data_IF_675800072708
#
_entry.id   IF_675800072708
#
_cell.length_a   1.000
_cell.length_b   1.000
_cell.length_c   1.000
_cell.angle_alpha   90.00
_cell.angle_beta   90.00
_cell.angle_gamma   90.00
#
_symmetry.space_group_name_H-M   'P 1'
#
loop_
_entity.id
_entity.type
_entity.pdbx_description
1 polymer ?
#
# COMPACT_ATOMS: atom_id res chain seq x y z
N UNK A 1 -46.30 30.90 44.71
CA UNK A 1 -45.46 29.43 44.75
C UNK A 1 -44.48 29.14 43.68
N UNK A 2 -43.09 29.42 43.77
CA UNK A 2 -42.17 28.35 44.29
C UNK A 2 -42.10 27.30 42.99
N UNK A 3 -40.88 27.74 42.22
CA UNK A 3 -39.36 26.43 42.77
C UNK A 3 -38.45 27.23 42.29
N UNK A 4 -37.14 27.45 43.16
CA UNK A 4 -35.97 27.67 42.31
C UNK A 4 -34.87 26.12 42.73
N UNK A 5 -33.81 26.62 41.69
CA UNK A 5 -32.84 25.45 42.31
C UNK A 5 -32.81 24.23 41.36
N UNK A 6 -31.69 24.11 40.39
CA UNK A 6 -30.58 23.26 40.59
C UNK A 6 -29.83 22.95 39.86
N UNK A 7 -28.91 23.38 38.76
CA UNK A 7 -27.98 22.35 38.09
C UNK A 7 -27.56 21.04 38.62
N UNK A 8 -27.51 19.80 37.86
CA UNK A 8 -26.22 18.82 38.70
C UNK A 8 -25.12 18.97 37.91
N UNK A 9 -24.17 19.62 38.56
CA UNK A 9 -22.68 19.52 38.07
C UNK A 9 -21.79 18.32 37.99
N UNK A 10 -22.19 17.18 37.16
CA UNK A 10 -21.92 15.76 37.35
C UNK A 10 -21.36 15.31 35.90
N UNK A 11 -21.88 15.67 35.00
CA UNK A 11 -21.86 15.81 33.58
C UNK A 11 -20.29 15.99 33.10
N UNK A 12 -19.92 17.31 33.58
CA UNK A 12 -18.97 17.94 32.97
C UNK A 12 -17.17 17.42 33.62
N UNK A 13 -17.39 16.40 34.45
CA UNK A 13 -16.03 15.64 35.11
C UNK A 13 -15.65 14.64 34.09
N UNK A 14 -16.58 14.00 33.28
CA UNK A 14 -16.47 12.59 32.32
C UNK A 14 -15.79 13.07 31.29
N UNK A 15 -16.48 14.24 30.68
CA UNK A 15 -15.97 14.71 29.77
C UNK A 15 -14.39 15.29 29.54
N UNK A 16 -13.73 15.47 30.81
CA UNK A 16 -12.61 15.89 31.18
C UNK A 16 -11.92 14.86 31.16
N UNK A 17 -12.31 13.77 31.90
CA UNK A 17 -11.65 12.73 32.03
C UNK A 17 -11.35 11.80 30.25
N UNK A 18 -12.50 11.78 29.80
CA UNK A 18 -12.76 11.37 27.89
C UNK A 18 -11.07 12.24 27.14
N UNK A 19 -10.90 13.58 27.30
CA UNK A 19 -10.11 14.58 26.90
C UNK A 19 -8.71 14.13 27.54
N UNK A 20 -8.67 14.06 28.93
CA UNK A 20 -7.34 14.11 29.17
C UNK A 20 -6.91 12.93 28.67
N UNK A 21 -7.99 11.68 28.93
CA UNK A 21 -7.27 9.85 27.92
C UNK A 21 -7.04 10.08 26.43
N UNK A 22 -8.02 11.01 25.84
CA UNK A 22 -7.94 10.89 24.07
C UNK A 22 -6.18 11.89 24.11
N UNK A 23 -6.08 12.76 25.01
CA UNK A 23 -5.13 13.72 25.07
C UNK A 23 -3.73 12.77 25.29
N UNK A 24 -3.83 12.14 26.28
CA UNK A 24 -2.59 11.12 26.80
C UNK A 24 -2.38 10.00 25.51
N UNK A 25 -3.68 9.51 24.96
CA UNK A 25 -3.25 8.55 24.23
C UNK A 25 -2.90 8.93 22.39
N UNK A 26 -3.23 10.56 22.66
CA UNK A 26 -2.47 10.93 21.30
C UNK A 26 -0.82 11.80 21.19
N UNK A 27 -0.58 11.73 22.52
CA UNK A 27 0.94 11.87 23.04
C UNK A 27 1.55 11.06 23.24
N UNK A 28 0.99 9.39 23.75
CA UNK A 28 1.88 8.24 23.71
C UNK A 28 1.86 8.24 22.12
N UNK A 29 0.90 8.10 21.48
CA UNK A 29 0.76 7.51 19.82
C UNK A 29 1.72 8.63 18.96
N UNK A 30 1.85 9.66 19.53
CA UNK A 30 3.05 10.73 19.15
C UNK A 30 4.26 9.96 19.24
N UNK A 31 4.46 10.21 21.08
CA UNK A 31 6.27 9.32 21.30
C UNK A 31 6.36 7.83 20.58
N UNK A 32 5.39 6.97 20.39
CA UNK A 32 5.41 6.16 19.81
C UNK A 32 6.08 6.02 18.34
N UNK A 33 5.10 7.17 17.59
CA UNK A 33 5.62 7.38 16.22
C UNK A 33 6.74 7.74 15.96
N UNK A 34 7.35 8.63 17.22
CA UNK A 34 8.47 9.17 17.10
C UNK A 34 9.83 8.36 17.23
N UNK A 35 9.55 7.65 17.82
CA UNK A 35 10.40 6.59 18.20
C UNK A 35 10.69 5.82 17.51
N UNK A 36 9.32 5.82 16.53
CA UNK A 36 9.33 4.44 15.13
C UNK A 36 10.11 4.70 14.34
N UNK A 37 10.21 6.19 13.76
CA UNK A 37 10.89 6.90 12.82
C UNK A 37 12.65 6.69 13.30
N UNK A 38 12.97 6.81 14.25
CA UNK A 38 14.31 6.51 15.14
C UNK A 38 14.98 4.97 14.71
N UNK A 39 14.15 4.10 15.22
CA UNK A 39 14.48 2.75 14.59
C UNK A 39 14.68 2.30 12.92
N UNK A 40 13.73 2.94 12.32
CA UNK A 40 13.93 3.15 10.83
C UNK A 40 15.18 3.49 10.22
N UNK A 41 15.69 4.59 10.93
CA UNK A 41 17.10 5.10 10.80
C UNK A 41 18.55 4.07 10.65
N UNK A 42 18.12 3.64 12.14
CA UNK A 42 18.97 2.43 12.58
C UNK A 42 19.29 0.88 11.67
N UNK A 43 17.94 0.75 11.30
CA UNK A 43 17.92 -0.52 10.43
C UNK A 43 18.38 -0.31 8.78
N UNK A 44 18.12 1.00 8.52
CA UNK A 44 18.50 1.31 7.14
C UNK A 44 20.28 1.22 7.20
N UNK A 45 20.68 1.53 8.10
CA UNK A 45 22.12 1.57 8.38
C UNK A 45 23.07 0.27 8.74
N UNK A 46 22.44 -0.92 8.98
CA UNK A 46 23.20 -1.90 9.29
C UNK A 46 22.45 -3.31 8.36
N UNK A 47 22.80 -3.28 7.22
CA UNK A 47 22.92 -4.45 5.78
C UNK A 47 23.28 -5.10 6.61
N UNK A 48 22.69 -6.57 6.57
CA UNK A 48 23.48 -7.67 6.47
C UNK A 48 24.80 -8.19 8.22
N UNK A 49 23.51 -8.48 8.74
CA UNK A 49 23.99 -9.56 9.59
C UNK A 49 22.35 -10.06 10.29
N UNK A 50 22.05 -10.96 9.78
CA UNK A 50 20.70 -12.24 10.54
C UNK A 50 21.77 -12.64 11.50
N UNK A 51 21.12 -12.66 12.76
CA UNK A 51 21.49 -13.67 13.82
C UNK A 51 22.79 -13.23 14.69
N UNK A 52 22.28 -12.10 15.53
CA UNK A 52 23.17 -11.99 16.93
C UNK A 52 21.98 -10.47 17.24
N UNK A 53 21.14 -10.33 18.25
CA UNK A 53 21.04 -9.58 19.24
C UNK A 53 19.54 -9.65 19.41
N UNK A 54 19.27 -10.83 19.53
CA UNK A 54 18.11 -11.05 20.90
C UNK A 54 19.41 -10.95 22.40
N UNK A 55 18.87 -9.77 22.98
CA UNK A 55 19.47 -9.12 24.02
C UNK A 55 20.33 -8.10 24.07
N UNK A 56 20.04 -6.80 25.11
CA UNK A 56 20.83 -5.57 25.15
C UNK A 56 20.49 -4.69 24.23
N UNK A 57 19.37 -3.61 24.92
CA UNK A 57 19.30 -2.55 24.61
C UNK A 57 17.94 -1.95 23.95
N UNK A 58 16.98 -2.59 23.87
CA UNK A 58 15.97 -1.73 23.84
C UNK A 58 15.18 -0.76 24.66
N UNK A 59 15.09 0.30 24.19
CA UNK A 59 13.96 1.19 25.28
C UNK A 59 12.71 1.14 25.43
N UNK A 60 12.35 -0.12 25.00
CA UNK A 60 10.86 -0.15 25.42
C UNK A 60 11.23 -1.38 26.20
N UNK A 61 11.94 -1.97 26.85
CA UNK A 61 12.22 -2.53 27.91
C UNK A 61 12.88 -1.82 28.87
N UNK A 62 13.28 -0.76 28.91
CA UNK A 62 13.35 0.28 30.01
C UNK A 62 12.04 1.14 30.80
N UNK A 63 11.46 1.18 29.85
CA UNK A 63 10.19 2.00 30.08
C UNK A 63 8.97 0.95 30.86
N UNK A 64 8.88 -0.11 30.64
CA UNK A 64 8.56 -1.60 31.19
C UNK A 64 8.89 -1.57 32.83
N UNK A 65 10.39 -1.36 32.97
CA UNK A 65 10.86 -1.44 34.08
C UNK A 65 10.34 -0.11 34.72
N UNK A 66 10.20 0.83 34.77
CA UNK A 66 9.87 2.14 35.66
C UNK A 66 8.13 1.88 35.90
N UNK A 67 7.34 1.30 34.74
CA UNK A 67 6.09 1.58 35.20
C UNK A 67 5.88 0.02 36.39
N UNK A 68 6.58 -0.60 36.38
CA UNK A 68 6.40 -2.11 36.60
C UNK A 68 6.82 -1.27 38.64
N UNK A 69 7.83 -0.74 38.31
CA UNK A 69 8.49 0.05 40.06
C UNK A 69 7.75 1.00 40.41
N UNK A 70 6.72 1.70 39.70
CA UNK A 70 5.80 2.67 40.09
C UNK A 70 4.34 1.93 40.62
N UNK A 71 4.27 0.69 40.28
CA UNK A 71 3.01 -0.13 40.80
C UNK A 71 2.92 -0.90 42.24
N UNK A 72 4.77 -1.16 42.32
CA UNK A 72 5.19 -1.82 43.62
C UNK A 72 5.13 -0.72 44.85
N UNK A 73 5.21 0.71 44.70
CA UNK A 73 5.31 1.97 45.75
C UNK A 73 4.37 1.78 46.40
N UNK A 74 2.69 1.75 46.55
CA UNK A 74 1.73 1.95 47.08
C UNK A 74 1.26 1.55 48.10
N UNK A 75 2.26 0.09 48.04
CA UNK A 75 1.94 -1.19 49.43
C UNK A 75 3.11 -0.15 50.93
N UNK A 76 2.84 0.50 51.59
CA UNK A 76 3.52 -0.05 52.45
C UNK A 76 3.27 2.17 53.01
N UNK A 77 2.23 1.56 54.54
CA UNK A 77 1.86 2.25 55.66
C UNK A 77 0.68 2.50 56.43
N UNK A 78 0.48 1.69 57.34
CA UNK A 78 0.32 2.13 58.72
C UNK A 78 -0.07 0.85 59.80
N UNK A 79 0.59 0.92 60.35
CA UNK A 79 1.28 -0.55 61.98
C UNK A 79 -0.19 -0.21 62.70
N UNK A 80 0.12 -1.67 62.89
CA UNK A 80 -0.84 -1.85 63.55
C UNK A 80 -1.55 -1.65 65.22
N UNK A 81 -2.38 -2.26 65.58
CA UNK A 81 -3.22 -1.69 67.20
C UNK A 81 -4.16 -2.75 67.23
N UNK A 82 -3.90 -3.35 68.60
CA UNK A 82 -4.57 -4.54 68.60
C UNK A 82 -6.52 -4.20 69.09
N UNK A 83 -6.79 -5.46 68.69
CA UNK A 83 -8.16 -6.04 69.41
C UNK A 83 -9.26 -4.72 69.32
N UNK A 84 -10.44 -4.91 69.22
CA UNK A 84 -11.70 -5.18 69.82
C UNK A 84 -12.68 -5.49 68.82
N UNK A 85 -13.68 -6.87 69.10
CA UNK A 85 -14.96 -7.03 68.89
C UNK A 85 -15.99 -6.29 68.35
N UNK A 86 -16.15 -6.18 67.02
CA UNK A 86 -17.59 -5.12 66.50
C UNK A 86 -17.70 -5.77 65.25
N UNK A 87 -18.93 -6.62 64.53
CA UNK A 87 -19.92 -6.81 63.71
C UNK A 87 -19.55 -6.28 62.45
N UNK A 88 -18.44 -6.81 61.71
CA UNK A 88 -18.00 -5.95 60.10
C UNK A 88 -19.19 -6.47 59.43
N UNK A 89 -19.83 -5.03 58.74
CA UNK A 89 -21.23 -4.57 57.94
C UNK A 89 -19.89 -4.49 56.04
N UNK A 90 -19.80 -5.78 55.55
CA UNK A 90 -19.12 -6.00 54.42
C UNK A 90 -19.97 -4.98 53.49
N UNK A 91 -19.80 -3.54 53.73
CA UNK A 91 -20.32 -3.25 52.63
C UNK A 91 -19.65 -3.65 51.43
N UNK A 92 -20.00 -4.69 50.72
CA UNK A 92 -19.78 -5.27 49.12
C UNK A 92 -20.01 -4.06 47.92
N UNK A 93 -18.84 -3.43 48.04
CA UNK A 93 -18.77 -2.51 47.00
C UNK A 93 -18.67 -3.09 45.90
N UNK A 94 -20.18 -3.05 44.96
CA UNK A 94 -20.90 -3.85 43.89
C UNK A 94 -19.10 -3.61 43.11
N UNK A 95 -18.14 -4.14 42.74
CA UNK A 95 -17.48 -3.91 41.79
C UNK A 95 -17.77 -4.09 40.66
N UNK A 96 -18.10 -2.96 39.95
CA UNK A 96 -19.41 -2.81 39.00
C UNK A 96 -19.03 -3.52 38.27
N UNK A 97 -20.05 -4.00 37.03
CA UNK A 97 -19.92 -4.92 35.94
C UNK A 97 -19.32 -3.98 34.45
N UNK A 98 -19.29 -2.59 35.17
CA UNK A 98 -18.51 -1.94 34.35
C UNK A 98 -16.73 -1.55 34.11
N UNK A 99 -16.41 -2.51 35.26
CA UNK A 99 -14.92 -2.73 35.25
C UNK A 99 -14.24 -3.64 34.38
N UNK A 100 -14.51 -4.87 34.41
CA UNK A 100 -14.33 -5.95 33.32
C UNK A 100 -15.02 -5.39 31.60
N UNK A 101 -16.13 -4.79 31.39
CA UNK A 101 -15.86 -3.60 30.15
C UNK A 101 -15.18 -3.01 29.87
N UNK A 102 -14.86 -2.22 30.94
CA UNK A 102 -13.61 -1.39 30.33
C UNK A 102 -12.32 -1.41 29.97
N UNK A 103 -12.14 -2.57 30.79
CA UNK A 103 -10.92 -3.08 30.31
C UNK A 103 -11.00 -4.10 29.27
N UNK A 104 -11.91 -4.82 28.47
CA UNK A 104 -12.44 -5.22 27.63
C UNK A 104 -12.16 -4.10 26.29
N UNK A 105 -13.00 -3.02 26.56
CA UNK A 105 -12.52 -1.65 25.55
C UNK A 105 -11.52 -1.12 25.40
N UNK A 106 -10.95 -1.41 25.94
CA UNK A 106 -9.63 -0.42 25.93
C UNK A 106 -8.66 -1.60 24.91
N UNK A 107 -8.44 -2.56 25.53
CA UNK A 107 -8.41 -4.06 24.52
C UNK A 107 -8.23 -4.18 23.22
N UNK A 108 -9.37 -3.61 23.18
CA UNK A 108 -9.98 -3.88 21.47
C UNK A 108 -9.58 -2.34 21.22
N UNK A 109 -9.61 -1.00 21.89
CA UNK A 109 -9.59 -0.59 21.01
C UNK A 109 -7.73 -0.23 20.43
N UNK A 110 -7.32 -0.48 21.83
CA UNK A 110 -5.69 -1.03 21.09
C UNK A 110 -5.67 -2.03 20.20
N UNK A 111 -5.90 -2.87 19.68
CA UNK A 111 -5.84 -3.54 18.74
C UNK A 111 -6.46 -2.40 17.59
N UNK A 112 -7.67 -2.25 17.42
CA UNK A 112 -7.79 -1.45 16.00
C UNK A 112 -7.07 -0.71 16.06
N UNK A 113 -6.53 0.13 16.96
CA UNK A 113 -5.46 1.37 16.64
C UNK A 113 -4.01 0.26 15.85
N UNK A 114 -3.52 -1.00 16.54
CA UNK A 114 -2.63 -1.29 16.16
C UNK A 114 -2.41 -1.70 14.99
N UNK A 115 -3.82 -2.62 14.21
CA UNK A 115 -4.03 -3.69 13.11
C UNK A 115 -4.24 -2.16 12.44
N UNK A 116 -5.04 -1.12 12.67
CA UNK A 116 -4.76 0.00 11.27
C UNK A 116 -3.69 0.28 10.78
N UNK A 117 -2.79 0.74 11.91
CA UNK A 117 -1.61 1.46 11.72
C UNK A 117 -0.55 0.13 10.85
N UNK A 118 -0.58 -1.00 11.28
CA UNK A 118 0.36 -1.68 10.79
C UNK A 118 -0.40 -2.07 9.16
N UNK A 119 -1.67 -2.32 9.56
CA UNK A 119 -2.36 -2.43 7.39
C UNK A 119 -1.99 -0.99 7.09
N UNK A 120 -2.24 0.00 7.32
CA UNK A 120 -1.44 1.37 6.69
C UNK A 120 -0.07 0.96 6.38
N UNK A 121 0.93 0.98 6.96
CA UNK A 121 2.18 0.68 7.05
C UNK A 121 2.45 -0.40 5.50
N UNK A 122 1.62 -1.47 5.86
CA UNK A 122 2.02 -2.40 5.17
C UNK A 122 1.13 -1.94 3.13
N UNK A 123 0.38 -1.38 3.52
CA UNK A 123 -0.02 -0.78 1.78
C UNK A 123 1.07 0.39 1.62
N UNK A 124 1.39 1.07 1.99
CA UNK A 124 2.81 2.05 1.85
C UNK A 124 3.79 1.39 1.06
N UNK A 125 4.60 0.13 2.04
CA UNK A 125 5.24 -0.63 1.42
C UNK A 125 5.09 -1.37 0.00
N UNK A 126 3.75 -1.77 0.01
CA UNK A 126 2.97 -2.61 -1.54
C UNK A 126 3.05 -0.91 -2.65
N UNK A 127 3.07 -0.13 -2.14
CA UNK A 127 2.82 0.69 -2.98
C UNK A 127 3.96 1.42 -3.61
N UNK A 128 4.95 1.16 -3.05
CA UNK A 128 6.49 1.80 -2.86
C UNK A 128 7.06 1.07 -4.13
N UNK A 129 6.99 -0.30 -4.08
CA UNK A 129 7.42 -1.22 -5.15
C UNK A 129 7.52 -0.69 -6.64
N UNK A 130 8.33 -0.91 -7.04
CA UNK A 130 8.83 0.05 -8.71
C UNK A 130 7.66 -0.96 -9.83
N UNK A 131 6.99 -0.50 -10.62
CA UNK A 131 6.55 -1.00 -11.57
C UNK A 131 7.74 -2.15 -12.47
N UNK A 132 6.81 -3.10 -12.82
CA UNK A 132 7.64 -3.96 -13.69
C UNK A 132 7.91 -3.73 -15.11
N UNK A 133 6.51 -2.62 -15.92
CA UNK A 133 6.55 -2.33 -16.95
C UNK A 133 7.25 -0.64 -17.00
N UNK A 134 8.13 -0.56 -17.93
CA UNK A 134 7.87 0.75 -18.25
C UNK A 134 6.83 2.21 -18.05
N UNK A 135 6.69 3.60 -18.01
CA UNK A 135 5.83 4.33 -18.28
C UNK A 135 5.04 4.64 -19.25
N UNK A 136 3.65 4.59 -19.13
CA UNK A 136 2.71 4.57 -20.15
C UNK A 136 2.37 5.30 -21.29
N UNK A 137 3.42 5.65 -21.74
CA UNK A 137 2.82 6.76 -23.26
C UNK A 137 2.19 7.19 -24.09
N UNK A 138 1.58 5.81 -23.98
CA UNK A 138 0.09 5.70 -25.28
C UNK A 138 -1.06 6.16 -23.81
N UNK A 139 -1.15 5.85 -22.23
CA UNK A 139 -1.81 6.78 -21.56
C UNK A 139 -1.82 7.78 -21.29
N UNK A 140 -0.29 8.39 -20.96
CA UNK A 140 -0.23 9.84 -20.93
C UNK A 140 -0.60 10.39 -22.12
N UNK A 141 -0.11 10.40 -23.33
CA UNK A 141 -0.83 11.16 -24.43
C UNK A 141 -1.74 11.19 -24.79
N UNK A 142 -2.59 10.03 -24.71
CA UNK A 142 -4.39 10.11 -24.67
C UNK A 142 -4.48 11.16 -23.50
N UNK A 143 -4.80 10.88 -22.48
CA UNK A 143 -4.70 12.07 -21.32
C UNK A 143 -4.35 13.63 -21.52
N UNK A 144 -3.13 13.88 -22.05
CA UNK A 144 -3.00 15.17 -22.79
C UNK A 144 -4.19 15.43 -24.01
N UNK A 145 -3.89 14.69 -24.92
CA UNK A 145 -4.90 15.09 -25.72
C UNK A 145 -6.07 15.34 -25.64
N UNK A 146 -6.34 14.52 -24.12
CA UNK A 146 -8.12 14.81 -23.74
C UNK A 146 -8.24 16.19 -22.90
N UNK A 147 -6.78 16.42 -22.20
CA UNK A 147 -7.10 17.80 -21.73
C UNK A 147 -7.35 18.78 -22.86
N UNK A 148 -5.94 18.69 -23.66
CA UNK A 148 -6.23 20.00 -25.02
C UNK A 148 -7.54 19.73 -25.57
N UNK A 149 -8.31 18.98 -26.00
CA UNK A 149 -9.45 18.60 -26.02
C UNK A 149 -10.56 19.61 -25.07
N UNK A 150 -10.51 19.84 -24.14
CA UNK A 150 -10.80 20.44 -22.97
C UNK A 150 -10.81 21.91 -23.39
N UNK A 151 -9.78 22.30 -23.40
CA UNK A 151 -9.21 23.78 -24.23
C UNK A 151 -9.62 23.93 -25.34
N UNK A 152 -9.39 23.41 -26.41
CA UNK A 152 -9.52 23.36 -27.84
C UNK A 152 -10.01 22.56 -28.54
N UNK A 153 -10.94 22.79 -29.62
CA UNK A 153 -11.88 22.00 -30.16
C UNK A 153 -10.68 21.05 -30.76
N UNK A 154 -10.37 19.65 -30.86
CA UNK A 154 -9.65 18.37 -30.86
C UNK A 154 -10.66 17.88 -31.79
N UNK A 155 -10.56 17.41 -33.12
CA UNK A 155 -11.29 16.52 -33.63
C UNK A 155 -12.04 15.07 -33.05
N UNK A 156 -12.90 14.83 -32.77
CA UNK A 156 -12.98 13.65 -32.19
C UNK A 156 -13.04 11.96 -32.96
N UNK A 157 -12.33 12.12 -34.01
CA UNK A 157 -11.57 11.11 -34.77
C UNK A 157 -10.05 10.47 -33.66
N UNK A 158 -9.44 11.52 -33.80
CA UNK A 158 -8.12 11.90 -33.11
C UNK A 158 -8.29 11.40 -31.58
N UNK A 159 -9.12 11.59 -30.98
CA UNK A 159 -9.52 11.56 -29.62
C UNK A 159 -9.91 9.55 -29.84
N UNK A 160 -10.56 9.22 -30.66
CA UNK A 160 -11.02 7.69 -30.58
C UNK A 160 -9.67 6.98 -30.85
N UNK A 161 -8.59 7.47 -32.11
CA UNK A 161 -7.17 7.02 -32.21
C UNK A 161 -5.99 6.98 -31.21
N UNK A 162 -6.33 7.77 -30.37
CA UNK A 162 -5.84 7.62 -29.34
C UNK A 162 -6.29 7.01 -28.32
N UNK A 163 -7.64 6.74 -28.33
CA UNK A 163 -7.67 5.82 -27.51
C UNK A 163 -7.26 4.07 -27.92
N UNK A 164 -7.40 3.79 -29.23
CA UNK A 164 -7.01 2.50 -29.94
C UNK A 164 -5.96 2.61 -29.33
N UNK A 165 -5.06 3.88 -29.45
CA UNK A 165 -3.44 3.13 -29.20
C UNK A 165 -3.23 2.67 -27.75
N UNK A 166 -4.01 3.39 -27.01
CA UNK A 166 -3.84 3.35 -25.52
C UNK A 166 -4.34 1.46 -25.28
N UNK A 167 -5.52 1.63 -25.61
CA UNK A 167 -6.33 -0.12 -25.89
C UNK A 167 -5.21 -1.10 -26.45
N UNK A 168 -4.64 -0.74 -27.10
CA UNK A 168 -3.71 -1.43 -27.93
C UNK A 168 -2.25 -1.62 -27.15
N UNK A 169 -1.74 -0.65 -26.31
CA UNK A 169 -0.73 -1.26 -25.31
C UNK A 169 -1.20 -1.46 -24.06
N UNK A 170 -2.16 -1.42 -23.58
CA UNK A 170 -2.81 -2.06 -22.01
C UNK A 170 -3.40 -3.91 -22.64
N UNK A 171 -3.54 -4.38 -23.84
CA UNK A 171 -3.74 -5.38 -24.11
C UNK A 171 -2.58 -6.00 -24.60
N UNK A 172 -1.53 -5.32 -25.19
CA UNK A 172 -0.31 -6.01 -25.10
C UNK A 172 0.48 -6.67 -23.77
N UNK A 173 0.54 -5.58 -22.83
CA UNK A 173 0.97 -5.34 -20.95
C UNK A 173 0.65 -7.12 -20.62
N UNK A 174 -1.39 -6.30 -21.29
CA UNK A 174 -2.12 -8.26 -20.47
C UNK A 174 -1.78 -9.22 -21.17
N UNK A 175 -1.39 -9.39 -22.55
CA UNK A 175 -0.57 -10.89 -23.24
C UNK A 175 0.18 -11.21 -22.71
N UNK A 176 1.55 -10.26 -22.44
CA UNK A 176 2.93 -9.86 -22.10
C UNK A 176 2.52 -10.94 -20.51
N UNK A 177 2.19 -10.06 -19.55
CA UNK A 177 1.89 -10.83 -17.95
C UNK A 177 1.38 -12.15 -18.14
N UNK A 178 0.22 -12.66 -18.79
CA UNK A 178 -0.23 -14.18 -19.06
C UNK A 178 0.73 -14.99 -19.63
N UNK A 179 1.58 -14.77 -20.53
CA UNK A 179 2.52 -15.26 -21.00
C UNK A 179 3.57 -15.88 -20.13
N UNK A 180 3.91 -14.80 -19.15
CA UNK A 180 4.93 -14.89 -17.96
C UNK A 180 4.39 -14.95 -16.65
N UNK A 181 3.05 -15.51 -16.63
CA UNK A 181 2.49 -16.39 -15.12
C UNK A 181 3.22 -17.62 -14.86
N UNK A 182 3.47 -18.55 -16.14
CA UNK A 182 3.85 -19.82 -15.75
C UNK A 182 5.02 -19.78 -15.25
N UNK A 183 6.25 -18.78 -16.10
CA UNK A 183 7.79 -18.94 -15.73
C UNK A 183 7.76 -18.06 -14.54
N UNK A 184 7.30 -17.03 -13.61
CA UNK A 184 7.19 -16.44 -12.79
C UNK A 184 6.23 -17.67 -11.52
N UNK A 185 5.39 -18.24 -11.64
CA UNK A 185 5.24 -19.30 -10.46
C UNK A 185 6.24 -20.41 -10.32
N UNK A 186 6.61 -20.60 -11.27
CA UNK A 186 8.33 -21.86 -11.00
C UNK A 186 9.12 -21.39 -10.38
N UNK A 187 9.34 -19.85 -10.95
CA UNK A 187 10.84 -19.62 -10.40
C UNK A 187 10.56 -19.15 -8.99
N UNK A 188 9.25 -18.44 -8.42
CA UNK A 188 8.79 -18.43 -7.50
C UNK A 188 8.93 -19.64 -6.31
N UNK A 189 8.13 -20.63 -6.71
CA UNK A 189 8.46 -22.03 -6.27
C UNK A 189 10.13 -22.54 -6.06
N UNK A 190 10.70 -22.29 -7.30
CA UNK A 190 12.13 -22.79 -6.74
C UNK A 190 12.99 -21.61 -5.40
N UNK A 191 12.26 -20.61 -4.97
CA UNK A 191 12.92 -19.84 -4.15
C UNK A 191 13.89 -19.01 -4.75
N UNK A 192 14.06 -19.32 -6.09
CA UNK A 192 14.91 -18.40 -7.05
C UNK A 192 14.75 -16.16 -6.94
N UNK A 193 12.95 -16.28 -7.05
CA UNK A 193 12.15 -15.00 -6.81
C UNK A 193 11.88 -14.66 -5.13
N UNK A 194 11.76 -13.14 -5.15
CA UNK A 194 12.13 -12.77 -3.64
C UNK A 194 10.61 -12.59 -3.65
N UNK A 195 10.05 -12.76 -2.48
CA UNK A 195 8.41 -12.59 -2.36
C UNK A 195 8.10 -11.11 -2.49
N UNK A 196 9.23 -10.55 -2.51
CA UNK A 196 8.80 -8.95 -3.08
C UNK A 196 8.51 -8.50 -4.53
N UNK A 197 8.78 -8.95 -5.30
CA UNK A 197 8.88 -9.43 -6.82
C UNK A 197 7.59 -9.62 -7.22
N UNK A 198 7.30 -11.55 -6.34
CA UNK A 198 5.67 -11.83 -6.94
C UNK A 198 4.73 -11.05 -6.14
N UNK A 199 4.56 -10.12 -5.01
CA UNK A 199 3.86 -9.09 -4.86
C UNK A 199 3.66 -7.80 -5.86
N UNK A 200 4.42 -7.72 -6.41
CA UNK A 200 4.87 -6.69 -7.13
C UNK A 200 3.86 -6.82 -8.61
N UNK A 201 4.11 -8.54 -9.18
CA UNK A 201 3.36 -9.09 -10.08
C UNK A 201 2.42 -9.20 -10.09
N UNK A 202 1.67 -9.70 -8.16
CA UNK A 202 0.20 -9.82 -8.74
C UNK A 202 -0.24 -8.43 -8.38
N UNK A 203 0.26 -7.59 -8.14
CA UNK A 203 -0.32 -5.76 -8.38
C UNK A 203 -0.32 -5.42 -9.22
N UNK A 204 0.92 -5.65 -10.35
CA UNK A 204 0.72 -5.40 -11.86
C UNK A 204 -0.45 -5.98 -12.60
N UNK A 205 -0.78 -7.14 -12.27
CA UNK A 205 -1.83 -7.99 -13.06
C UNK A 205 -2.97 -7.20 -12.91
N UNK A 206 -3.01 -6.45 -11.49
CA UNK A 206 -4.35 -5.95 -10.81
C UNK A 206 -4.23 -4.65 -11.52
N UNK A 207 -3.05 -4.06 -11.75
CA UNK A 207 -3.48 -2.68 -12.44
C UNK A 207 -3.61 -2.90 -13.46
N UNK A 208 -2.93 -3.71 -14.37
CA UNK A 208 -3.06 -3.53 -16.44
C UNK A 208 -5.06 -4.26 -16.23
N UNK A 209 -5.64 -4.63 -15.02
CA UNK A 209 -7.29 -5.41 -15.40
C UNK A 209 -7.75 -4.19 -15.15
N UNK A 210 -7.91 -3.18 -13.93
CA UNK A 210 -7.99 -2.44 -14.29
C UNK A 210 -8.24 -0.87 -15.05
N UNK A 211 -7.03 -1.06 -15.69
CA UNK A 211 -6.64 -0.11 -16.93
C UNK A 211 -7.65 -0.62 -18.09
N UNK A 212 -7.61 -2.04 -18.42
CA UNK A 212 -8.08 -2.52 -19.71
C UNK A 212 -9.34 -1.86 -19.02
N UNK A 213 -10.76 -2.16 -17.80
CA UNK A 213 -11.57 -1.62 -17.67
C UNK A 213 -11.72 0.02 -17.65
N UNK A 214 -10.85 0.55 -17.48
CA UNK A 214 -10.94 2.24 -17.65
C UNK A 214 -11.17 2.26 -19.00
N UNK A 215 -10.02 1.20 -19.75
CA UNK A 215 -10.46 2.29 -21.39
C UNK A 215 -11.70 1.51 -22.45
N UNK A 216 -12.61 0.22 -21.71
CA UNK A 216 -13.45 0.05 -21.87
C UNK A 216 -14.68 0.84 -21.85
N UNK A 217 -14.77 1.36 -20.17
CA UNK A 217 -15.37 2.27 -19.94
C UNK A 217 -15.32 3.82 -20.95
N UNK A 218 -14.35 4.27 -20.95
CA UNK A 218 -14.05 5.03 -22.09
C UNK A 218 -14.43 5.23 -23.46
N UNK A 219 -14.43 3.86 -24.23
CA UNK A 219 -14.92 3.46 -24.97
C UNK A 219 -16.51 3.69 -25.23
N UNK A 220 -17.00 2.93 -24.10
CA UNK A 220 -18.13 3.71 -23.94
C UNK A 220 -18.84 4.73 -24.03
N UNK A 221 -18.39 5.87 -23.41
CA UNK A 221 -18.52 7.08 -23.20
C UNK A 221 -18.39 7.84 -23.90
N UNK A 222 -17.44 7.64 -25.16
CA UNK A 222 -17.40 8.31 -26.32
C UNK A 222 -18.38 7.57 -27.76
N UNK A 223 -18.61 6.64 -27.50
CA UNK A 223 -19.58 5.69 -28.56
C UNK A 223 -20.19 4.73 -28.12
N UNK A 224 -21.56 4.64 -27.57
CA UNK A 224 -22.46 3.68 -27.05
C UNK A 224 -22.71 2.43 -27.91
N UNK A 225 -22.12 1.32 -27.40
CA UNK A 225 -22.08 0.26 -28.06
C UNK A 225 -20.87 0.03 -28.84
N UNK A 226 -19.98 0.87 -28.69
CA UNK A 226 -18.38 0.36 -29.03
C UNK A 226 -17.22 -0.58 -28.51
N UNK A 227 -17.58 -0.90 -26.86
CA UNK A 227 -16.60 -1.44 -26.17
C UNK A 227 -16.78 -3.06 -26.78
N UNK A 228 -17.52 -4.00 -27.54
CA UNK A 228 -17.97 -5.08 -27.90
C UNK A 228 -16.63 -5.27 -29.34
N UNK A 229 -16.60 -4.34 -30.06
CA UNK A 229 -15.72 -3.68 -31.48
C UNK A 229 -14.24 -3.50 -30.66
N UNK A 230 -14.29 -2.65 -29.69
CA UNK A 230 -12.75 -1.92 -29.42
C UNK A 230 -12.31 -3.32 -29.14
N UNK A 231 -12.35 -4.20 -28.48
CA UNK A 231 -11.64 -5.09 -27.85
C UNK A 231 -10.68 -5.82 -29.36
N UNK A 232 -11.40 -6.04 -30.15
CA UNK A 232 -11.25 -6.93 -31.13
C UNK A 232 -10.19 -6.18 -32.31
N UNK A 233 -10.61 -4.91 -32.38
CA UNK A 233 -9.48 -3.71 -33.28
C UNK A 233 -8.40 -3.88 -32.47
N UNK A 234 -8.27 -3.59 -31.01
CA UNK A 234 -7.27 -3.26 -30.05
C UNK A 234 -6.55 -4.09 -30.10
N UNK A 235 -6.98 -5.57 -30.16
CA UNK A 235 -5.92 -7.16 -30.48
C UNK A 235 -5.10 -6.35 -31.73
N UNK A 236 -6.23 -6.36 -32.42
CA UNK A 236 -5.64 -7.20 -34.34
C UNK A 236 -4.04 -5.15 -34.43
N UNK A 237 -4.77 -4.39 -34.43
CA UNK A 237 -3.71 -3.33 -34.27
C UNK A 237 -2.60 -3.77 -33.17
N UNK A 238 -2.96 -4.30 -32.25
CA UNK A 238 -1.36 -4.65 -30.94
C UNK A 238 -0.91 -5.58 -32.18
N UNK A 239 -1.14 -6.71 -32.53
CA UNK A 239 -0.26 -7.75 -33.54
C UNK A 239 0.09 -6.61 -34.83
N UNK A 240 -0.44 -6.33 -35.08
CA UNK A 240 -0.20 -5.22 -36.46
C UNK A 240 0.94 -4.58 -35.99
N UNK A 241 1.32 -3.81 -34.90
CA UNK A 241 1.99 -3.05 -34.33
C UNK A 241 3.66 -3.95 -34.07
N UNK A 242 3.43 -5.23 -33.07
CA UNK A 242 4.27 -5.79 -33.00
C UNK A 242 5.06 -6.67 -34.42
N UNK A 243 4.10 -6.99 -35.40
CA UNK A 243 4.83 -7.28 -36.87
C UNK A 243 5.41 -5.83 -37.41
N UNK A 244 5.17 -4.78 -37.31
CA UNK A 244 5.74 -3.90 -38.04
C UNK A 244 7.25 -3.26 -36.82
N UNK A 245 7.00 -3.64 -35.86
CA UNK A 245 8.34 -3.25 -35.04
C UNK A 245 9.40 -4.17 -35.53
N UNK A 246 8.86 -5.33 -35.28
CA UNK A 246 9.64 -6.59 -35.76
C UNK A 246 10.25 -6.53 -36.73
N UNK A 247 9.58 -6.22 -38.16
CA UNK A 247 10.10 -5.86 -39.90
C UNK A 247 10.43 -5.19 -39.55
N UNK A 248 10.89 -3.51 -38.92
CA UNK A 248 11.81 -2.78 -38.92
C UNK A 248 13.16 -3.06 -38.65
N UNK A 249 13.06 -3.55 -37.00
CA UNK A 249 14.28 -4.69 -36.73
C UNK A 249 15.27 -5.15 -37.84
N UNK A 250 14.60 -5.84 -37.94
CA UNK A 250 15.11 -6.98 -39.17
C UNK A 250 16.31 -5.81 -40.58
N UNK A 251 15.36 -5.04 -40.73
CA UNK A 251 16.12 -3.72 -41.79
C UNK A 251 17.50 -3.32 -40.80
N UNK A 252 17.66 -2.72 -39.56
CA UNK A 252 18.52 -2.35 -38.76
C UNK A 252 19.59 -3.67 -38.38
N UNK A 253 19.03 -4.85 -38.09
CA UNK A 253 19.72 -5.88 -37.81
C UNK A 253 20.97 -6.29 -38.82
N UNK A 254 20.12 -6.00 -39.74
CA UNK A 254 21.21 -5.87 -41.25
C UNK A 254 21.94 -4.99 -41.32
N UNK A 255 21.77 -4.08 -41.35
CA UNK A 255 23.24 -2.68 -41.18
C UNK A 255 23.91 -3.28 -39.93
N UNK A 256 23.59 -3.50 -38.85
CA UNK A 256 24.86 -4.05 -37.83
C UNK A 256 24.93 -5.53 -37.90
N UNK A 257 24.90 -5.90 -39.21
CA UNK A 257 25.37 -7.59 -39.12
C UNK A 257 27.01 -7.41 -40.09
N UNK A 258 26.22 -6.36 -41.36
CA UNK A 258 27.26 -5.61 -42.28
C UNK A 258 28.50 -5.00 -41.73
N UNK A 259 28.05 -4.20 -40.61
CA UNK A 259 29.28 -3.68 -39.98
C UNK A 259 30.10 -4.46 -38.82
N UNK A 260 29.84 -5.44 -38.08
CA UNK A 260 30.19 -6.28 -37.37
C UNK A 260 30.89 -7.36 -37.62
N UNK A 261 30.62 -7.41 -39.11
CA UNK A 261 31.44 -9.19 -39.83
C UNK A 261 31.98 -8.02 -40.67
N UNK A 262 32.09 -7.05 -41.09
CA UNK A 262 33.00 -6.55 -42.02
C UNK A 262 32.60 -6.79 -43.78
N UNK A 263 31.14 -7.29 -43.48
CA UNK A 263 30.85 -7.81 -45.36
C UNK A 263 31.26 -6.87 -46.00
N UNK A 264 31.45 -6.53 -47.00
CA UNK A 264 31.30 -6.20 -48.23
C UNK A 264 30.38 -6.59 -49.68
N UNK A 265 29.20 -6.21 -49.15
CA UNK A 265 28.07 -6.45 -50.34
C UNK A 265 27.96 -5.75 -51.56
N UNK A 266 27.79 -6.12 -52.41
CA UNK A 266 27.69 -5.50 -53.71
C UNK A 266 26.08 -5.07 -53.55
N UNK A 267 25.57 -4.19 -54.69
CA UNK A 267 24.31 -3.71 -54.39
C UNK A 267 23.15 -4.42 -54.87
N UNK A 268 23.29 -6.03 -55.58
CA UNK A 268 22.90 -7.24 -55.80
C UNK A 268 22.63 -8.38 -54.38
N UNK A 269 23.67 -8.08 -53.20
CA UNK A 269 23.18 -8.27 -52.09
C UNK A 269 24.19 -9.62 -51.78
N UNK A 270 25.09 -9.77 -52.91
CA UNK A 270 26.42 -11.11 -52.48
C UNK A 270 27.46 -10.39 -52.26
N UNK A 271 28.08 -11.41 -51.68
CA UNK A 271 29.65 -10.83 -51.28
C UNK A 271 30.50 -10.62 -52.86
N UNK A 272 31.23 -9.40 -51.91
CA UNK A 272 32.48 -9.57 -52.76
C UNK A 272 33.78 -10.31 -52.41
N UNK A 273 34.26 -11.48 -53.20
CA UNK A 273 35.10 -11.94 -52.99
C UNK A 273 36.53 -10.96 -53.24
#
# INVERSE_FOLDING_TARGET
>A
MGFKNALPLSIASSTRLFLYIFLIFKRNILIFCTASTKYEKLIKSTGNDHNRFLSQNCAVCKIGKNLLVKMSAFNESSNGSEFFDSAEHVETKIVSVYTPLIYVGILIISLIVFASQYRRRKIQQMTELPSIFDENDAKDLYFQIKQISETQSVHEKVLKAALLNRGAETIRRSFKLKELEPQISILYKNGSIGEEYWQRYQNEVKVIEIDFKETLQEAESLQAGWPQLFVTICKEICFNQALSRRYNSILKRKEICIKEWELKLNDDGRLIQ
#
